data_IF_309466109799
#
_entry.id   IF_309466109799
#
_cell.length_a   1.000
_cell.length_b   1.000
_cell.length_c   1.000
_cell.angle_alpha   90.00
_cell.angle_beta   90.00
_cell.angle_gamma   90.00
#
_symmetry.space_group_name_H-M   'P 1'
#
loop_
_entity.id
_entity.type
_entity.pdbx_description
1 polymer ?
#
# COMPACT_ATOMS: atom_id res chain seq x y z
N UNK A 1 60.44 25.94 -31.21
CA UNK A 1 59.87 25.81 -30.98
C UNK A 1 60.13 24.11 -30.47
N UNK A 2 59.55 23.12 -29.59
CA UNK A 2 58.68 23.31 -28.84
C UNK A 2 59.20 23.28 -27.33
N UNK A 3 58.70 23.91 -26.66
CA UNK A 3 57.98 23.71 -24.94
C UNK A 3 57.17 22.53 -24.47
N UNK A 4 57.95 21.34 -24.42
CA UNK A 4 57.29 20.10 -23.89
C UNK A 4 56.89 20.38 -22.07
N UNK A 5 55.75 20.48 -22.35
CA UNK A 5 54.73 20.35 -20.45
C UNK A 5 54.89 19.34 -20.29
N UNK A 6 56.22 19.01 -19.24
CA UNK A 6 55.85 18.01 -18.36
C UNK A 6 54.92 17.88 -17.33
N UNK A 7 53.82 17.25 -17.62
CA UNK A 7 52.69 17.26 -15.99
C UNK A 7 53.18 16.05 -15.65
N UNK A 8 53.29 16.17 -14.13
CA UNK A 8 54.18 15.19 -13.40
C UNK A 8 52.56 14.32 -12.96
N UNK A 9 52.96 13.20 -13.51
CA UNK A 9 52.01 11.62 -13.30
C UNK A 9 51.46 12.06 -12.25
N UNK A 10 51.82 12.13 -11.48
CA UNK A 10 51.54 12.53 -10.06
C UNK A 10 49.80 13.14 -9.52
N UNK A 11 49.78 14.20 -10.57
CA UNK A 11 48.45 14.74 -10.78
C UNK A 11 47.40 14.41 -11.56
N UNK A 12 47.62 13.12 -12.27
CA UNK A 12 46.89 12.37 -13.11
C UNK A 12 46.38 11.06 -11.72
N UNK A 13 46.98 10.64 -11.02
CA UNK A 13 46.86 9.87 -10.03
C UNK A 13 46.13 10.48 -9.28
N UNK A 14 45.95 11.62 -8.49
CA UNK A 14 44.82 12.06 -7.82
C UNK A 14 43.47 12.46 -8.44
N UNK A 15 43.53 12.78 -9.49
CA UNK A 15 42.07 12.68 -10.19
C UNK A 15 41.38 11.84 -10.46
N UNK A 16 42.01 10.62 -10.18
CA UNK A 16 41.04 9.42 -10.28
C UNK A 16 40.63 8.73 -9.64
N UNK A 17 40.34 9.17 -8.32
CA UNK A 17 39.36 8.78 -7.18
C UNK A 17 38.04 9.65 -6.51
N UNK A 18 37.65 9.87 -7.54
CA UNK A 18 36.35 10.72 -7.53
C UNK A 18 35.31 10.33 -8.70
N UNK A 19 35.19 9.49 -9.00
CA UNK A 19 33.91 8.99 -9.59
C UNK A 19 33.40 7.75 -9.39
N UNK A 20 33.36 7.29 -7.62
CA UNK A 20 32.80 6.40 -7.04
C UNK A 20 30.77 6.80 -7.13
N UNK A 21 29.89 6.99 -8.00
CA UNK A 21 28.66 7.62 -7.45
C UNK A 21 28.35 6.80 -6.72
N UNK A 22 27.35 6.71 -5.55
CA UNK A 22 27.11 6.08 -4.39
C UNK A 22 26.03 5.49 -5.34
N UNK A 23 25.61 4.76 -5.82
CA UNK A 23 24.35 4.09 -6.17
C UNK A 23 23.72 3.58 -4.80
N UNK A 24 22.47 4.23 -4.82
CA UNK A 24 21.61 4.47 -3.58
C UNK A 24 21.19 2.98 -3.20
N UNK A 25 21.46 3.23 -1.95
CA UNK A 25 21.38 2.15 -0.81
C UNK A 25 20.09 1.83 -0.56
N UNK A 26 19.57 1.21 -1.51
CA UNK A 26 18.20 0.77 -1.66
C UNK A 26 18.38 -0.71 -2.06
N UNK A 27 18.95 -1.25 -1.45
CA UNK A 27 19.19 -2.86 -1.90
C UNK A 27 18.22 -3.44 -0.88
N UNK A 28 17.33 -3.46 -1.11
CA UNK A 28 16.42 -4.71 -0.63
C UNK A 28 16.25 -5.97 -1.86
N UNK A 29 16.33 -6.92 -0.60
CA UNK A 29 16.61 -8.48 -1.37
C UNK A 29 15.42 -8.48 -2.28
N UNK A 30 15.56 -9.30 -3.28
CA UNK A 30 14.29 -9.51 -4.49
C UNK A 30 13.39 -8.21 -4.70
N UNK A 31 14.10 -6.77 -5.09
CA UNK A 31 13.67 -5.70 -5.65
C UNK A 31 12.58 -5.96 -6.39
N UNK A 32 12.19 -6.87 -7.56
CA UNK A 32 10.92 -6.77 -8.29
C UNK A 32 9.80 -7.36 -7.64
N UNK A 33 10.16 -8.32 -6.80
CA UNK A 33 9.00 -8.83 -5.79
C UNK A 33 9.00 -8.16 -4.78
N UNK A 34 9.82 -7.13 -3.96
CA UNK A 34 8.93 -6.37 -2.91
C UNK A 34 8.31 -5.35 -3.46
N UNK A 35 8.62 -4.80 -5.00
CA UNK A 35 8.09 -3.86 -5.48
C UNK A 35 6.30 -4.42 -5.62
N UNK A 36 6.31 -6.31 -6.40
CA UNK A 36 4.94 -6.32 -6.75
C UNK A 36 4.35 -6.84 -5.05
N UNK A 37 5.12 -6.71 -3.92
CA UNK A 37 4.22 -6.70 -2.80
C UNK A 37 3.50 -5.44 -2.57
N UNK A 38 4.53 -4.57 -2.89
CA UNK A 38 3.53 -3.62 -2.44
C UNK A 38 2.74 -2.94 -3.07
N UNK A 39 2.88 -3.11 -4.59
CA UNK A 39 1.94 -3.09 -5.18
C UNK A 39 0.49 -4.01 -5.30
N UNK A 40 0.82 -5.13 -4.76
CA UNK A 40 -0.32 -6.16 -4.34
C UNK A 40 -1.26 -5.58 -3.12
N UNK A 41 -0.67 -4.17 -2.97
CA UNK A 41 -1.81 -3.78 -1.05
C UNK A 41 -2.04 -2.50 -1.92
N UNK A 42 -1.36 -1.64 -2.97
CA UNK A 42 -2.03 -1.00 -3.50
C UNK A 42 -3.23 -1.12 -4.09
N UNK A 43 -3.29 -2.69 -4.63
CA UNK A 43 -4.19 -3.05 -5.79
C UNK A 43 -5.39 -3.53 -5.18
N UNK A 44 -5.35 -3.85 -3.53
CA UNK A 44 -6.23 -4.23 -2.79
C UNK A 44 -7.00 -3.09 -2.44
N UNK A 45 -6.21 -1.82 -1.94
CA UNK A 45 -6.86 -0.78 -1.86
C UNK A 45 -7.45 -0.02 -2.53
N UNK A 46 -7.52 -0.43 -3.86
CA UNK A 46 -8.24 -0.17 -5.16
C UNK A 46 -9.40 -1.00 -5.50
N UNK A 47 -9.31 -2.16 -4.89
CA UNK A 47 -10.20 -3.00 -5.28
C UNK A 47 -11.67 -2.46 -3.95
N UNK A 48 -10.95 -2.10 -2.94
CA UNK A 48 -11.75 -2.11 -1.36
C UNK A 48 -12.32 -0.52 -1.72
N UNK A 49 -12.13 0.04 -2.71
CA UNK A 49 -12.41 1.77 -2.43
C UNK A 49 -13.55 1.59 -2.79
N UNK A 50 -14.00 2.33 -1.80
CA UNK A 50 -15.90 2.57 -1.84
C UNK A 50 -15.62 3.60 -2.99
N UNK A 51 -17.15 4.02 -3.85
CA UNK A 51 -17.63 4.32 -4.60
C UNK A 51 -17.74 5.92 -4.26
N UNK A 52 -17.53 7.32 -4.66
CA UNK A 52 -17.71 8.13 -3.66
C UNK A 52 -17.86 9.44 -5.21
N UNK A 53 -19.02 10.55 -4.91
CA UNK A 53 -19.01 10.93 -6.46
C UNK A 53 -18.45 12.38 -6.30
N UNK A 54 -18.73 13.14 -5.05
CA UNK A 54 -17.39 14.05 -4.53
C UNK A 54 -17.01 14.32 -3.37
N UNK A 55 -16.32 15.29 -3.51
CA UNK A 55 -15.84 15.93 -1.54
C UNK A 55 -16.27 16.88 -2.18
N UNK A 56 -16.91 17.60 -0.72
CA UNK A 56 -17.37 18.89 -0.71
C UNK A 56 -16.76 19.46 0.83
N UNK A 57 -15.88 20.02 -0.14
CA UNK A 57 -15.25 21.46 0.90
C UNK A 57 -16.17 22.66 0.59
N UNK A 58 -17.47 22.77 0.68
CA UNK A 58 -18.22 23.59 1.13
C UNK A 58 -18.12 24.54 2.90
N UNK A 59 -17.89 25.42 3.30
CA UNK A 59 -17.85 25.91 4.73
C UNK A 59 -19.28 25.59 5.09
N UNK A 60 -19.51 26.20 6.27
CA UNK A 60 -20.57 26.41 7.60
C UNK A 60 -21.43 27.15 6.51
N UNK A 61 -22.88 27.34 7.11
CA UNK A 61 -23.89 28.53 6.17
C UNK A 61 -23.07 29.97 6.91
N UNK A 62 -23.72 30.61 6.01
CA UNK A 62 -23.51 32.13 6.30
C UNK A 62 -24.68 32.48 7.29
N UNK A 63 -24.90 34.00 7.47
CA UNK A 63 -26.17 34.60 8.04
C UNK A 63 -27.63 34.45 6.95
N UNK A 64 -27.39 34.29 6.21
CA UNK A 64 -28.32 34.03 4.82
C UNK A 64 -28.70 32.58 4.73
N UNK A 65 -28.21 31.89 5.01
CA UNK A 65 -28.36 30.16 4.62
C UNK A 65 -27.73 29.76 4.02
N UNK A 66 -26.44 30.61 3.04
CA UNK A 66 -25.74 30.25 1.90
C UNK A 66 -24.56 29.30 2.41
N UNK A 67 -24.26 28.42 1.29
CA UNK A 67 -22.86 27.78 1.76
C UNK A 67 -22.05 28.07 0.42
N UNK A 68 -20.68 28.46 1.42
CA UNK A 68 -19.86 28.48 0.11
C UNK A 68 -18.54 27.94 -0.29
N UNK A 69 -17.95 27.53 -1.29
CA UNK A 69 -17.03 26.92 -1.43
C UNK A 69 -17.12 25.80 -2.86
N UNK A 70 -15.79 24.86 -2.68
CA UNK A 70 -16.06 24.18 -3.79
C UNK A 70 -16.75 22.44 -3.99
N UNK A 71 -16.95 22.08 -4.66
CA UNK A 71 -17.33 20.68 -4.99
C UNK A 71 -16.61 20.47 -5.92
N UNK A 72 -15.53 19.46 -5.39
CA UNK A 72 -14.55 19.04 -6.52
C UNK A 72 -14.50 17.40 -6.62
N UNK A 73 -15.33 16.58 -7.70
CA UNK A 73 -15.40 15.17 -7.88
C UNK A 73 -13.93 14.78 -7.25
N UNK A 74 -14.86 13.42 -6.70
CA UNK A 74 -13.86 12.66 -5.82
C UNK A 74 -12.48 11.71 -6.57
N UNK A 75 -13.23 11.72 -7.67
CA UNK A 75 -11.86 10.79 -8.73
C UNK A 75 -10.22 11.76 -8.67
N UNK A 76 -10.73 12.96 -8.74
CA UNK A 76 -9.33 14.21 -8.75
C UNK A 76 -9.05 14.78 -7.41
N UNK A 77 -9.53 14.17 -6.85
CA UNK A 77 -9.00 14.54 -4.92
C UNK A 77 -8.02 14.09 -4.75
N UNK A 78 -7.40 14.98 -3.83
CA UNK A 78 -6.27 14.68 -3.43
C UNK A 78 -6.31 13.75 -2.30
N UNK A 79 -7.76 14.18 -1.07
CA UNK A 79 -7.79 13.16 -0.84
C UNK A 79 -8.09 11.59 -0.87
N UNK A 80 -8.57 11.19 -2.23
CA UNK A 80 -8.79 10.10 -2.77
C UNK A 80 -7.48 9.36 -2.39
N UNK A 81 -6.43 10.03 -3.46
CA UNK A 81 -4.89 9.63 -3.27
C UNK A 81 -4.32 9.45 -1.65
N UNK A 82 -4.71 10.34 -0.93
CA UNK A 82 -4.31 10.07 0.85
C UNK A 82 -4.90 8.39 1.23
N UNK A 83 -6.28 8.65 0.99
CA UNK A 83 -6.73 7.35 1.52
C UNK A 83 -6.72 6.32 0.88
N UNK A 84 -6.13 6.17 -0.44
CA UNK A 84 -5.96 4.79 -1.08
C UNK A 84 -4.29 4.47 -0.78
N UNK A 85 -3.43 5.63 -0.22
CA UNK A 85 -2.02 5.00 -0.04
C UNK A 85 -1.92 4.99 1.74
N UNK A 86 -2.79 5.75 2.71
CA UNK A 86 -2.55 5.08 3.89
C UNK A 86 -2.94 3.57 3.95
N UNK A 87 -2.49 3.00 4.80
CA UNK A 87 -2.06 1.32 5.35
C UNK A 87 -1.59 0.52 4.35
N UNK A 88 -1.10 1.06 2.99
CA UNK A 88 -0.56 0.42 1.73
C UNK A 88 0.94 -0.26 2.31
N UNK A 89 1.46 0.74 2.90
CA UNK A 89 2.85 -0.02 3.64
C UNK A 89 2.30 -0.69 5.07
N UNK A 90 1.20 -0.84 5.62
CA UNK A 90 1.24 -1.43 7.24
C UNK A 90 0.60 -3.10 6.60
N UNK A 91 0.10 -2.79 5.42
CA UNK A 91 -0.43 -4.57 4.74
C UNK A 91 0.45 -5.40 4.71
N UNK A 92 2.05 -4.82 4.62
CA UNK A 92 2.68 -6.15 4.31
C UNK A 92 3.40 -6.80 4.93
N UNK A 93 2.64 -6.65 6.88
CA UNK A 93 3.47 -7.39 7.77
C UNK A 93 3.14 -9.28 7.64
N UNK A 94 2.65 -9.74 6.72
CA UNK A 94 2.11 -10.98 6.42
C UNK A 94 3.08 -11.52 5.22
N UNK A 95 4.17 -11.06 4.22
CA UNK A 95 4.99 -11.12 3.52
C UNK A 95 6.44 -11.94 4.73
N UNK A 96 6.91 -12.70 3.92
CA UNK A 96 8.04 -12.90 4.08
C UNK A 96 9.19 -13.32 3.31
N UNK A 97 10.71 -12.93 3.18
CA UNK A 97 11.54 -13.55 1.85
C UNK A 97 11.52 -15.16 2.49
N UNK A 98 11.43 -15.38 1.04
CA UNK A 98 11.94 -16.95 0.83
C UNK A 98 12.51 -17.42 -0.12
N UNK A 99 13.60 -18.69 -0.01
CA UNK A 99 14.20 -18.93 -1.42
C UNK A 99 13.42 -19.73 -1.81
N UNK A 100 12.96 -19.93 -3.27
CA UNK A 100 11.97 -20.58 -4.14
C UNK A 100 12.79 -21.05 -5.04
N UNK A 101 12.70 -22.27 -6.12
CA UNK A 101 13.06 -22.72 -6.87
C UNK A 101 12.05 -22.80 -8.20
N UNK A 102 12.23 -21.86 -8.95
CA UNK A 102 11.29 -21.45 -9.79
C UNK A 102 10.65 -22.76 -10.70
N UNK A 103 9.18 -23.11 -11.23
CA UNK A 103 9.34 -24.37 -12.04
C UNK A 103 9.50 -23.95 -13.86
N UNK A 104 8.95 -22.81 -13.88
CA UNK A 104 9.41 -22.07 -15.00
C UNK A 104 10.04 -20.66 -15.26
N UNK A 105 10.69 -20.08 -16.18
CA UNK A 105 10.98 -18.86 -16.37
C UNK A 105 12.35 -18.80 -16.56
N UNK A 106 13.40 -17.70 -17.01
CA UNK A 106 14.42 -17.82 -16.92
C UNK A 106 15.70 -18.55 -15.93
N UNK A 107 15.15 -17.94 -14.35
CA UNK A 107 15.30 -18.40 -13.28
C UNK A 107 15.33 -20.00 -12.57
N UNK A 108 14.69 -21.10 -13.84
CA UNK A 108 14.09 -22.29 -13.61
C UNK A 108 15.10 -23.01 -13.08
N UNK A 109 14.76 -23.83 -11.99
CA UNK A 109 16.06 -24.60 -11.49
C UNK A 109 16.69 -23.85 -10.79
N UNK A 110 16.73 -22.92 -10.41
CA UNK A 110 18.19 -21.86 -9.53
C UNK A 110 17.22 -21.49 -8.16
N UNK A 111 17.39 -21.53 -7.34
CA UNK A 111 17.41 -20.66 -5.86
C UNK A 111 17.46 -19.27 -6.22
N UNK A 112 16.17 -18.69 -6.01
CA UNK A 112 16.17 -17.26 -6.22
C UNK A 112 15.29 -17.02 -5.35
N UNK A 113 15.64 -15.90 -4.84
CA UNK A 113 14.72 -15.10 -3.23
C UNK A 113 13.35 -14.47 -3.91
N UNK A 114 12.36 -14.39 -2.46
CA UNK A 114 11.14 -13.88 -3.44
C UNK A 114 10.21 -13.39 -2.09
N UNK A 115 9.70 -12.26 -2.44
CA UNK A 115 9.06 -12.08 -1.23
C UNK A 115 7.41 -12.75 -1.57
N UNK A 116 7.10 -13.15 -0.50
CA UNK A 116 5.78 -13.79 -1.00
C UNK A 116 4.91 -13.97 0.39
N UNK A 117 3.62 -13.37 0.34
CA UNK A 117 2.46 -13.31 1.25
C UNK A 117 1.81 -14.60 2.21
N UNK A 118 2.29 -14.77 3.11
CA UNK A 118 2.39 -16.19 3.97
C UNK A 118 0.61 -16.41 4.44
N UNK A 119 0.01 -15.05 4.73
CA UNK A 119 -1.13 -14.87 5.31
C UNK A 119 -1.24 -15.04 6.82
N UNK A 120 0.11 -15.01 7.34
CA UNK A 120 0.21 -14.78 8.76
C UNK A 120 1.13 -13.81 9.17
N UNK A 121 0.79 -13.37 10.39
CA UNK A 121 2.28 -12.60 10.81
C UNK A 121 3.34 -13.65 11.22
N UNK A 122 4.66 -13.75 10.82
CA UNK A 122 5.46 -14.68 11.57
C UNK A 122 6.00 -14.31 12.76
N UNK A 123 6.12 -15.05 13.54
CA UNK A 123 6.86 -15.01 14.76
C UNK A 123 8.16 -15.04 15.37
N UNK A 124 9.18 -15.52 14.17
CA UNK A 124 10.54 -15.24 13.83
C UNK A 124 10.87 -14.31 14.07
N UNK A 125 11.63 -13.65 14.79
CA UNK A 125 12.19 -12.46 14.80
C UNK A 125 13.50 -12.17 13.78
N UNK A 126 13.80 -13.04 13.22
CA UNK A 126 14.41 -12.97 11.69
C UNK A 126 13.57 -12.54 10.59
N UNK A 127 12.33 -13.51 10.64
CA UNK A 127 11.21 -12.53 10.07
C UNK A 127 10.84 -11.25 10.22
N UNK A 128 10.78 -10.75 11.48
CA UNK A 128 10.62 -9.56 11.73
C UNK A 128 11.44 -8.63 11.34
N UNK A 129 12.48 -8.81 11.43
CA UNK A 129 13.78 -7.59 10.60
C UNK A 129 13.75 -7.53 9.32
N UNK A 130 13.07 -8.59 8.45
CA UNK A 130 12.71 -8.73 6.80
C UNK A 130 11.73 -8.04 6.63
N UNK A 131 10.56 -7.74 7.40
CA UNK A 131 9.57 -7.04 7.17
C UNK A 131 9.81 -5.88 7.68
N UNK A 132 10.45 -4.96 8.24
CA UNK A 132 10.75 -3.65 8.99
C UNK A 132 11.72 -3.58 7.52
N UNK A 133 12.36 -4.18 7.06
CA UNK A 133 13.05 -3.67 5.52
C UNK A 133 12.11 -3.71 4.35
N UNK A 134 11.62 -4.23 4.09
CA UNK A 134 9.95 -4.27 3.42
C UNK A 134 9.33 -3.23 3.66
N UNK A 135 8.76 -2.91 5.31
CA UNK A 135 8.14 -1.53 5.34
C UNK A 135 9.00 -0.39 5.17
N UNK A 136 10.19 0.04 5.38
CA UNK A 136 11.02 1.03 4.82
C UNK A 136 10.87 0.89 3.72
N UNK A 137 11.26 -0.04 2.72
CA UNK A 137 11.36 -0.33 1.55
C UNK A 137 9.99 0.43 0.55
N UNK A 138 8.96 -0.05 1.28
CA UNK A 138 7.56 0.81 0.44
C UNK A 138 7.79 2.00 0.64
N UNK A 139 7.42 2.69 2.37
CA UNK A 139 8.27 3.91 2.58
C UNK A 139 8.88 4.82 1.46
N UNK A 140 10.08 4.25 1.17
CA UNK A 140 10.48 5.05 0.14
C UNK A 140 10.17 5.26 -1.42
N UNK A 141 9.66 3.78 -1.53
CA UNK A 141 9.70 3.12 -3.49
C UNK A 141 7.78 4.40 -3.34
N UNK A 142 6.88 4.28 -2.52
CA UNK A 142 5.76 4.88 -2.56
C UNK A 142 5.98 6.39 -2.40
N UNK A 143 7.21 6.77 -1.65
CA UNK A 143 7.32 8.37 -1.61
C UNK A 143 8.32 9.00 -2.51
N UNK A 144 9.05 7.76 -3.87
CA UNK A 144 9.57 8.53 -4.88
C UNK A 144 8.64 8.15 -5.88
N UNK A 145 7.59 7.55 -5.77
CA UNK A 145 6.90 7.75 -7.03
C UNK A 145 5.15 8.47 -6.70
N UNK A 146 5.23 8.80 -5.59
CA UNK A 146 3.87 9.70 -4.80
C UNK A 146 3.44 10.63 -6.50
N UNK A 147 4.36 11.33 -6.60
CA UNK A 147 3.61 12.01 -8.12
C UNK A 147 3.23 11.89 -9.16
N UNK A 148 3.83 10.37 -9.50
CA UNK A 148 3.64 9.72 -10.66
C UNK A 148 2.01 9.04 -10.86
N UNK A 149 1.95 8.08 -9.53
CA UNK A 149 0.53 7.69 -8.93
C UNK A 149 -0.34 8.60 -8.72
N UNK A 150 0.17 9.55 -8.41
CA UNK A 150 -0.72 10.68 -8.55
C UNK A 150 -1.72 11.02 -9.72
N UNK A 151 -0.54 11.42 -10.58
CA UNK A 151 -0.84 11.38 -11.87
C UNK A 151 -1.51 10.86 -12.74
N UNK A 152 -0.98 9.34 -12.95
CA UNK A 152 -1.82 8.04 -13.14
C UNK A 152 -3.08 7.90 -12.79
N UNK A 153 -3.43 8.13 -11.43
CA UNK A 153 -4.79 7.88 -10.70
C UNK A 153 -5.93 9.00 -11.56
N UNK A 154 -5.31 10.30 -11.60
CA UNK A 154 -6.41 10.82 -12.38
C UNK A 154 -6.35 11.32 -13.71
N UNK A 155 -5.43 10.32 -14.23
CA UNK A 155 -5.69 10.32 -15.56
C UNK A 155 -6.30 8.73 -16.38
N UNK A 156 -6.99 8.30 -14.53
CA UNK A 156 -7.43 7.29 -14.82
C UNK A 156 -6.49 5.99 -15.43
N UNK A 157 -5.50 6.48 -15.66
CA UNK A 157 -4.53 5.59 -15.96
C UNK A 157 -3.96 3.85 -15.24
N UNK A 158 -4.07 4.37 -13.97
CA UNK A 158 -3.77 3.25 -13.10
C UNK A 158 -5.22 2.88 -12.71
N UNK A 159 -5.63 1.69 -12.39
CA UNK A 159 -6.21 1.00 -11.92
C UNK A 159 -5.80 -0.63 -10.85
N UNK A 160 -6.46 -1.42 -10.76
CA UNK A 160 -6.81 -2.35 -10.08
C UNK A 160 -5.97 -3.55 -10.78
N UNK A 161 -5.91 -3.77 -11.93
CA UNK A 161 -5.26 -4.63 -12.99
C UNK A 161 -3.93 -4.45 -13.66
N UNK A 162 -3.54 -2.73 -13.40
CA UNK A 162 -2.59 -2.66 -13.65
C UNK A 162 -1.63 -1.53 -12.83
N UNK A 163 -1.70 -1.76 -11.62
CA UNK A 163 -0.84 -1.19 -10.42
C UNK A 163 0.43 -1.60 -11.09
N UNK A 164 0.91 -3.29 -11.00
CA UNK A 164 1.75 -3.81 -10.80
C UNK A 164 2.91 -3.55 -11.94
N UNK A 165 2.74 -3.55 -13.06
CA UNK A 165 3.07 -3.00 -14.21
C UNK A 165 3.66 -1.28 -13.90
N UNK A 166 2.48 -0.91 -13.91
CA UNK A 166 2.92 0.86 -13.84
C UNK A 166 4.11 1.12 -12.20
N UNK A 167 3.42 0.36 -11.23
CA UNK A 167 4.12 1.04 -10.48
C UNK A 167 5.90 0.42 -10.46
N UNK A 168 6.05 -1.29 -10.78
CA UNK A 168 7.26 -1.05 -11.10
C UNK A 168 8.18 -1.89 -12.15
N UNK A 169 7.49 -1.50 -13.03
CA UNK A 169 8.31 -1.56 -14.43
C UNK A 169 8.38 -0.32 -15.20
N UNK A 170 6.92 0.38 -15.05
CA UNK A 170 6.98 2.15 -15.64
C UNK A 170 7.50 3.24 -14.57
N UNK A 171 7.40 3.02 -13.66
CA UNK A 171 7.88 3.80 -12.51
C UNK A 171 9.04 3.94 -11.79
N UNK A 172 9.56 2.55 -11.36
CA UNK A 172 10.73 2.15 -10.56
C UNK A 172 11.51 1.81 -11.42
N UNK A 173 11.08 0.69 -12.24
CA UNK A 173 12.07 -0.34 -13.30
C UNK A 173 12.72 -0.78 -12.42
N UNK A 174 12.22 -1.92 -10.89
CA UNK A 174 12.73 -2.40 -10.37
C UNK A 174 12.42 -4.03 -10.74
N UNK A 175 11.90 -4.28 -12.01
CA UNK A 175 11.11 -5.61 -12.79
C UNK A 175 11.67 -4.96 -14.40
N UNK A 176 12.32 -5.99 -14.71
CA UNK A 176 13.08 -5.60 -16.14
C UNK A 176 11.64 -5.28 -17.26
N UNK A 177 10.84 -6.88 -17.07
CA UNK A 177 9.68 -6.71 -18.25
C UNK A 177 8.44 -7.22 -17.72
N UNK A 178 7.26 -8.08 -18.46
CA UNK A 178 6.22 -8.43 -17.55
C UNK A 178 6.32 -9.53 -17.25
N UNK A 179 7.68 -10.57 -17.73
CA UNK A 179 7.97 -12.02 -17.58
C UNK A 179 8.45 -12.08 -15.70
N UNK A 180 9.66 -11.30 -16.00
CA UNK A 180 10.04 -10.88 -14.73
C UNK A 180 8.84 -10.69 -13.35
N UNK A 181 8.06 -9.70 -13.81
CA UNK A 181 7.13 -9.18 -12.98
C UNK A 181 6.20 -10.52 -12.59
N UNK A 182 5.54 -11.06 -13.42
CA UNK A 182 5.13 -12.50 -13.33
C UNK A 182 6.00 -13.64 -12.81
N UNK A 183 6.98 -13.84 -12.48
CA UNK A 183 7.56 -14.72 -11.61
C UNK A 183 7.40 -14.30 -10.51
N UNK A 184 7.81 -12.49 -10.23
CA UNK A 184 7.36 -12.53 -8.60
C UNK A 184 6.36 -12.36 -8.01
N UNK A 185 5.73 -12.63 -8.69
CA UNK A 185 3.77 -12.83 -8.13
C UNK A 185 4.09 -14.04 -7.52
N UNK A 186 3.62 -13.88 -6.00
CA UNK A 186 2.97 -15.15 -5.61
C UNK A 186 1.79 -15.77 -6.16
N UNK A 187 1.60 -16.98 -6.59
CA UNK A 187 -0.03 -17.28 -6.93
C UNK A 187 -0.67 -17.06 -5.60
N UNK A 188 -2.11 -16.26 -6.12
CA UNK A 188 -2.52 -16.06 -4.49
C UNK A 188 -3.30 -17.02 -3.86
N UNK A 189 -3.12 -17.37 -2.81
CA UNK A 189 -3.86 -17.92 -1.84
C UNK A 189 -4.77 -17.53 -2.12
N UNK A 190 -5.78 -18.59 -2.64
CA UNK A 190 -7.30 -18.25 -3.42
C UNK A 190 -8.04 -18.74 -1.28
N UNK A 191 -8.59 -17.29 -0.98
CA UNK A 191 -9.13 -17.12 0.29
C UNK A 191 -10.36 -18.18 0.04
N UNK A 192 -10.44 -19.22 0.83
CA UNK A 192 -11.43 -19.88 0.74
C UNK A 192 -12.82 -19.38 1.62
N UNK A 193 -13.66 -18.37 0.65
CA UNK A 193 -15.33 -17.73 1.16
C UNK A 193 -15.73 -19.05 1.94
N UNK A 194 -15.15 -18.69 3.41
CA UNK A 194 -16.44 -19.54 4.34
C UNK A 194 -17.49 -18.64 3.73
N UNK A 195 -18.79 -19.54 4.00
CA UNK A 195 -20.33 -19.04 3.75
C UNK A 195 -20.96 -18.29 4.87
N UNK A 196 -21.14 -17.19 4.62
CA UNK A 196 -21.88 -16.83 5.80
C UNK A 196 -23.83 -17.57 6.03
N UNK A 197 -23.50 -17.66 7.14
CA UNK A 197 -24.55 -18.66 7.27
C UNK A 197 -25.54 -17.46 7.82
N UNK A 198 -26.63 -17.89 6.73
CA UNK A 198 -28.22 -16.56 6.80
C UNK A 198 -29.06 -16.85 8.11
N UNK A 199 -29.18 -15.90 8.62
CA UNK A 199 -30.34 -15.88 9.69
C UNK A 199 -31.15 -15.44 9.15
N UNK A 200 -32.12 -16.62 9.67
CA UNK A 200 -33.36 -16.82 8.55
C UNK A 200 -34.64 -16.01 9.49
N UNK A 201 -35.11 -14.98 9.64
CA UNK A 201 -35.99 -14.97 10.42
C UNK A 201 -37.53 -15.93 10.63
N UNK A 202 -37.50 -16.45 11.60
CA UNK A 202 -39.16 -16.95 11.86
C UNK A 202 -39.83 -16.12 13.04
N UNK A 203 -41.11 -15.44 12.25
CA UNK A 203 -41.76 -14.89 12.67
C UNK A 203 -42.92 -16.00 13.80
N UNK A 204 -43.64 -15.08 14.93
CA UNK A 204 -44.56 -15.84 15.10
C UNK A 204 -45.24 -15.25 16.05
N UNK A 205 -45.85 -13.88 16.32
CA UNK A 205 -47.31 -14.82 17.19
C UNK A 205 -47.43 -14.07 18.82
N UNK A 206 -47.54 -12.95 19.18
CA UNK A 206 -48.78 -12.48 19.91
C UNK A 206 -49.58 -13.34 20.80
N UNK A 207 -49.35 -12.25 22.23
CA UNK A 207 -50.87 -11.85 23.33
C UNK A 207 -50.10 -11.02 24.02
N UNK A 208 -50.61 -9.73 24.20
CA UNK A 208 -52.04 -9.08 24.95
C UNK A 208 -51.45 -9.02 26.49
N UNK A 209 -51.64 -8.63 27.55
CA UNK A 209 -52.27 -7.29 27.97
C UNK A 209 -51.70 -6.38 29.02
N UNK A 210 -51.61 -5.18 28.93
CA UNK A 210 -52.30 -3.94 29.87
C UNK A 210 -51.83 -3.52 31.21
N UNK A 211 -50.83 -3.17 31.92
CA UNK A 211 -50.44 -1.49 31.80
C UNK A 211 -50.82 -1.06 32.80
N UNK A 212 -50.08 0.45 33.14
CA UNK A 212 -50.45 1.34 34.33
C UNK A 212 -49.16 0.75 35.33
N UNK A 213 -48.50 1.26 36.18
CA UNK A 213 -48.52 2.81 36.14
C UNK A 213 -47.22 3.30 36.77
N UNK A 214 -46.47 4.48 36.22
CA UNK A 214 -45.40 5.47 37.30
C UNK A 214 -45.95 5.98 38.59
N UNK A 215 -45.43 6.50 39.56
CA UNK A 215 -44.06 7.24 39.38
C UNK A 215 -43.12 7.31 40.39
N UNK A 216 -42.31 8.56 40.30
CA UNK A 216 -40.98 8.29 40.84
C UNK A 216 -40.79 9.50 42.32
N UNK A 217 -39.45 8.89 42.89
CA UNK A 217 -39.10 10.44 43.76
C UNK A 217 -39.43 10.19 45.07
N UNK A 218 -38.27 10.54 45.93
CA UNK A 218 -38.97 11.05 47.32
C UNK A 218 -37.30 10.42 48.15
N UNK A 219 -36.96 11.18 48.56
CA UNK A 219 -35.36 10.91 49.71
C UNK A 219 -36.07 11.27 51.03
N UNK A 220 -34.73 10.87 51.73
CA UNK A 220 -34.48 11.75 53.43
C UNK A 220 -35.42 11.39 54.64
N UNK A 221 -34.74 11.37 55.77
CA UNK A 221 -34.73 11.34 56.93
C UNK A 221 -35.45 10.09 57.72
N UNK A 222 -34.11 9.29 58.75
CA UNK A 222 -33.85 9.73 59.66
C UNK A 222 -34.56 9.48 61.19
N UNK A 223 -34.29 8.70 61.40
CA UNK A 223 -34.51 8.59 63.52
C UNK A 223 -35.48 8.88 63.91
N UNK A 224 -36.55 8.03 64.75
CA UNK A 224 -37.44 7.94 66.01
C UNK A 224 -38.21 8.37 66.00
#
# INVERSE_FOLDING_TARGET
>A
MPFGLRVPAVLLALAGLLLTAPTAIDAIDAKCSACAAVAGQLQTALEAEKPRNHVDLRGRLDSKGVRYGKLIPYDVSEQRFTELMEGVCEGLGRYTLRTVKPSEGPSAGTDVMRWENIGRVSKNPRAKTLRDELNDYCHRIVEKQEEDLQKALYAKELNSTNVAEKMCIQFSGECEDREDLTSAQSPAMEEEKKPKKDKEAKSGGKKRKKGAKKPAKGDDKKEL
#
